data_IF_907567964272
#
_entry.id   IF_907567964272
#
_cell.length_a   1.000
_cell.length_b   1.000
_cell.length_c   1.000
_cell.angle_alpha   90.00
_cell.angle_beta   90.00
_cell.angle_gamma   90.00
#
_symmetry.space_group_name_H-M   'P 1'
#
loop_
_entity.id
_entity.type
_entity.pdbx_description
1 polymer ?
#
# COMPACT_ATOMS: atom_id res chain seq x y z
N UNK A 1 -41.61 14.48 19.08
CA UNK A 1 -41.56 14.14 17.96
C UNK A 1 -39.89 12.94 18.07
N UNK A 2 -40.77 11.59 18.35
CA UNK A 2 -39.84 10.53 18.46
C UNK A 2 -39.51 9.71 17.16
N UNK A 3 -38.26 9.58 16.42
CA UNK A 3 -38.29 8.76 15.00
C UNK A 3 -36.87 8.05 15.89
N UNK A 4 -36.56 6.80 14.97
CA UNK A 4 -36.28 5.52 15.82
C UNK A 4 -35.10 5.03 16.58
N UNK A 5 -34.56 4.18 17.02
CA UNK A 5 -33.11 3.54 17.28
C UNK A 5 -32.77 2.07 16.07
N UNK A 6 -32.80 2.71 14.49
CA UNK A 6 -32.38 1.78 13.84
C UNK A 6 -30.75 2.54 13.02
N UNK A 7 -30.39 3.20 13.53
CA UNK A 7 -29.16 3.74 12.54
C UNK A 7 -28.09 3.92 13.74
N UNK A 8 -27.58 2.88 14.36
CA UNK A 8 -25.80 3.37 15.60
C UNK A 8 -25.04 2.05 15.08
N UNK A 9 -25.41 1.39 13.52
CA UNK A 9 -24.72 0.11 13.77
C UNK A 9 -23.87 -0.16 12.27
N UNK A 10 -23.52 1.14 11.90
CA UNK A 10 -22.73 1.60 10.83
C UNK A 10 -21.34 2.75 11.59
N UNK A 11 -20.91 2.39 12.49
CA UNK A 11 -19.56 2.86 13.03
C UNK A 11 -18.34 1.58 12.04
N UNK A 12 -18.22 2.02 11.37
CA UNK A 12 -16.83 1.67 10.24
C UNK A 12 -15.76 1.53 11.07
N UNK A 13 -15.37 0.07 11.54
CA UNK A 13 -14.27 0.15 12.85
C UNK A 13 -12.98 0.24 11.26
N UNK A 14 -12.91 1.31 10.97
CA UNK A 14 -11.66 1.70 9.85
C UNK A 14 -10.56 1.89 10.74
N UNK A 15 -9.73 0.56 11.57
CA UNK A 15 -8.78 0.92 12.12
C UNK A 15 -7.67 0.04 11.62
N UNK A 16 -8.44 -1.10 10.91
CA UNK A 16 -7.52 -2.50 10.93
C UNK A 16 -7.28 -2.31 9.37
N UNK A 17 -7.35 -1.62 9.16
CA UNK A 17 -7.03 -1.16 7.46
C UNK A 17 -5.58 -0.87 6.89
N UNK A 18 -5.36 -0.10 7.34
CA UNK A 18 -4.04 0.73 6.87
C UNK A 18 -2.43 -0.34 6.84
N UNK A 19 -2.08 -1.47 7.46
CA UNK A 19 -0.90 -2.19 7.29
C UNK A 19 -1.05 -3.27 6.72
N UNK A 20 -2.15 -3.56 5.95
CA UNK A 20 -2.20 -4.68 5.06
C UNK A 20 -1.70 -4.59 3.43
N UNK A 21 -1.31 -3.55 2.98
CA UNK A 21 -1.02 -3.23 1.37
C UNK A 21 0.38 -3.99 1.26
N UNK A 22 1.18 -3.86 2.02
CA UNK A 22 2.62 -4.36 2.22
C UNK A 22 2.68 -5.98 1.75
N UNK A 23 2.21 -6.82 2.76
CA UNK A 23 2.41 -8.07 2.83
C UNK A 23 1.98 -9.27 1.48
N UNK A 24 2.75 -9.21 0.63
CA UNK A 24 2.67 -10.04 -0.29
C UNK A 24 1.85 -11.32 -0.04
N UNK A 25 0.58 -11.64 -0.90
CA UNK A 25 0.05 -12.99 -0.18
C UNK A 25 1.15 -14.05 -0.59
N UNK A 26 1.27 -14.69 0.43
CA UNK A 26 2.33 -15.59 0.54
C UNK A 26 2.08 -16.36 -0.79
N UNK A 27 3.13 -16.63 -1.43
CA UNK A 27 2.37 -17.43 -2.78
C UNK A 27 1.91 -18.29 -2.47
N UNK A 28 0.95 -19.13 -3.14
CA UNK A 28 0.13 -20.26 -3.27
C UNK A 28 1.10 -21.38 -3.49
N UNK A 29 2.57 -21.57 -2.68
CA UNK A 29 3.18 -22.82 -3.00
C UNK A 29 3.23 -23.76 -2.61
N UNK A 30 1.65 -23.87 -2.19
CA UNK A 30 0.96 -25.15 -1.48
C UNK A 30 1.29 -26.46 -2.28
N UNK A 31 1.37 -26.15 -3.82
CA UNK A 31 1.41 -27.45 -4.60
C UNK A 31 2.56 -27.75 -4.61
N UNK A 32 4.02 -27.66 -4.37
CA UNK A 32 4.95 -28.03 -4.50
C UNK A 32 6.26 -28.95 -2.85
N UNK A 33 5.52 -28.06 -2.06
CA UNK A 33 6.44 -28.81 -0.74
C UNK A 33 5.66 -29.79 -0.21
N UNK A 34 6.70 -30.71 0.13
CA UNK A 34 6.52 -31.78 0.70
C UNK A 34 5.56 -32.31 1.78
N UNK A 35 4.44 -33.32 1.67
CA UNK A 35 3.11 -33.05 2.53
C UNK A 35 3.46 -34.28 3.63
N UNK A 36 4.04 -33.74 4.78
CA UNK A 36 4.64 -34.72 6.43
C UNK A 36 3.05 -34.85 6.82
N UNK A 37 2.93 -35.98 7.32
CA UNK A 37 1.62 -36.25 8.06
C UNK A 37 2.11 -35.17 9.27
N UNK A 38 0.82 -34.26 10.31
CA UNK A 38 0.67 -33.44 10.79
C UNK A 38 1.63 -31.93 10.07
N UNK A 39 1.90 -31.93 9.13
CA UNK A 39 2.46 -30.47 8.44
C UNK A 39 1.96 -30.59 7.15
N UNK A 40 0.57 -30.37 7.32
CA UNK A 40 -0.34 -29.96 5.60
C UNK A 40 -1.35 -28.45 6.26
N UNK A 41 -1.16 -27.75 7.38
CA UNK A 41 -2.12 -26.78 7.41
C UNK A 41 -1.16 -25.51 6.64
N UNK A 42 -2.39 -24.50 5.76
CA UNK A 42 -2.31 -23.47 5.28
C UNK A 42 -1.63 -22.34 5.81
N UNK A 43 -0.87 -21.71 5.03
CA UNK A 43 -0.04 -20.26 6.12
C UNK A 43 -1.83 -19.15 6.22
N UNK A 44 -1.84 -18.92 7.15
CA UNK A 44 -2.74 -18.25 7.66
C UNK A 44 -2.04 -16.84 7.95
N UNK A 45 -2.39 -15.47 7.37
CA UNK A 45 -2.14 -14.43 8.24
C UNK A 45 -2.63 -14.24 9.47
N UNK A 46 -2.48 -13.62 10.62
CA UNK A 46 -2.59 -14.02 11.71
C UNK A 46 -2.24 -12.10 12.15
N UNK A 47 -3.36 -11.60 13.28
CA UNK A 47 -3.35 -10.37 13.52
C UNK A 47 -2.91 -10.53 15.26
N UNK A 48 -1.95 -10.19 15.65
CA UNK A 48 -1.38 -9.97 17.15
C UNK A 48 -1.74 -9.24 17.84
N UNK A 49 -2.88 -8.96 18.64
CA UNK A 49 -2.94 -7.84 19.91
C UNK A 49 -2.08 -7.89 20.84
N UNK A 50 -1.89 -6.51 21.48
CA UNK A 50 -1.14 -6.91 22.48
C UNK A 50 -1.37 -5.86 23.78
N UNK A 51 -1.35 -6.11 24.97
CA UNK A 51 -1.84 -5.19 25.76
C UNK A 51 -0.35 -4.93 26.95
N UNK A 52 0.17 -4.35 27.30
CA UNK A 52 1.36 -3.85 28.40
C UNK A 52 0.85 -3.21 29.53
N UNK A 53 0.60 -4.16 30.63
CA UNK A 53 -0.30 -3.40 32.13
C UNK A 53 -1.16 -3.08 31.93
N UNK A 54 -2.37 -3.60 30.79
CA UNK A 54 -3.89 -3.42 30.32
C UNK A 54 -4.01 -2.34 29.40
N UNK A 55 -2.86 -2.09 28.85
CA UNK A 55 -3.04 -0.47 28.08
C UNK A 55 -2.73 -1.26 26.38
N UNK A 56 -3.68 -1.63 25.67
CA UNK A 56 -3.62 -1.39 24.24
C UNK A 56 -2.83 -1.27 23.44
N UNK A 57 -1.49 -1.78 22.64
CA UNK A 57 -0.34 -1.50 22.49
C UNK A 57 -0.52 -1.50 20.79
N UNK A 58 0.16 -1.55 19.82
CA UNK A 58 0.29 -1.69 18.49
C UNK A 58 -0.35 -3.38 18.13
N UNK A 59 -1.02 -3.31 17.14
CA UNK A 59 -1.24 -4.48 16.61
C UNK A 59 -0.34 -5.26 15.47
N UNK A 60 0.56 -5.89 15.60
CA UNK A 60 1.07 -6.37 14.35
C UNK A 60 0.24 -7.80 14.17
N UNK A 61 1.38 -7.70 12.84
CA UNK A 61 0.71 -8.56 11.53
C UNK A 61 1.83 -9.67 11.75
N UNK A 62 1.33 -10.87 11.88
CA UNK A 62 2.39 -12.23 11.49
C UNK A 62 1.66 -13.47 10.62
N UNK A 63 2.25 -14.46 10.96
CA UNK A 63 2.01 -15.45 9.95
C UNK A 63 1.85 -17.10 10.72
N UNK A 64 0.81 -18.28 10.61
CA UNK A 64 0.93 -19.48 11.06
C UNK A 64 2.28 -20.14 10.69
N UNK A 65 2.20 -21.27 11.51
CA UNK A 65 3.25 -22.38 11.28
C UNK A 65 2.02 -23.26 9.97
N UNK A 66 2.79 -24.35 9.48
CA UNK A 66 2.38 -25.81 8.57
C UNK A 66 1.82 -26.55 10.21
N UNK A 67 2.37 -26.13 10.98
CA UNK A 67 1.98 -27.50 12.24
C UNK A 67 1.20 -26.80 13.21
N UNK A 68 1.08 -27.68 14.49
CA UNK A 68 0.27 -26.89 15.89
C UNK A 68 -1.31 -27.21 15.39
N UNK A 69 -1.73 -26.39 16.28
CA UNK A 69 -3.19 -26.05 16.02
C UNK A 69 -3.83 -24.45 15.58
N UNK A 70 -5.22 -24.65 15.27
CA UNK A 70 -5.31 -23.72 14.53
C UNK A 70 -6.09 -22.74 15.55
N UNK A 71 -5.81 -21.41 14.49
CA UNK A 71 -6.10 -20.12 15.18
C UNK A 71 -7.61 -19.83 15.33
N UNK A 72 -8.77 -19.12 16.15
CA UNK A 72 -9.69 -18.83 15.80
C UNK A 72 -10.05 -18.23 14.94
N UNK A 73 -10.79 -17.64 13.94
CA UNK A 73 -11.42 -16.67 12.82
C UNK A 73 -11.49 -15.24 13.50
N UNK A 74 -11.98 -15.38 14.42
CA UNK A 74 -12.36 -13.86 15.08
C UNK A 74 -12.09 -13.69 16.74
N UNK A 75 -11.41 -12.94 16.71
CA UNK A 75 -11.54 -12.14 18.24
C UNK A 75 -11.68 -12.72 19.14
N UNK A 76 -13.21 -12.56 19.47
CA UNK A 76 -14.46 -13.34 20.31
C UNK A 76 -13.93 -14.64 20.48
N UNK A 77 -13.30 -15.11 19.73
CA UNK A 77 -12.86 -16.35 20.28
C UNK A 77 -11.49 -16.94 20.81
N UNK A 78 -10.82 -16.07 20.60
CA UNK A 78 -9.70 -15.95 21.20
C UNK A 78 -9.48 -15.74 22.82
N UNK A 79 -8.02 -16.29 23.27
CA UNK A 79 -7.84 -16.41 24.74
C UNK A 79 -6.95 -14.94 24.73
N UNK A 80 -7.03 -14.22 25.20
CA UNK A 80 -5.80 -13.36 26.01
C UNK A 80 -4.79 -14.41 26.69
N UNK A 81 -3.39 -14.34 26.84
CA UNK A 81 -2.86 -15.03 27.32
C UNK A 81 -1.38 -14.02 27.68
N UNK A 82 -0.64 -14.17 29.04
CA UNK A 82 0.30 -13.56 29.32
C UNK A 82 1.75 -14.34 28.01
N UNK A 83 2.13 -13.47 27.41
CA UNK A 83 3.62 -13.56 26.84
C UNK A 83 5.14 -13.50 27.79
N UNK A 84 5.61 -14.75 27.63
CA UNK A 84 6.97 -15.01 28.41
C UNK A 84 7.85 -14.57 27.57
N UNK A 85 9.03 -14.38 27.92
CA UNK A 85 10.35 -14.54 27.37
C UNK A 85 11.09 -16.22 27.69
N UNK A 86 11.35 -16.81 27.01
CA UNK A 86 12.19 -18.20 26.75
C UNK A 86 13.50 -18.17 27.33
N UNK A 87 14.22 -19.17 28.14
CA UNK A 87 15.15 -18.61 28.56
C UNK A 87 16.11 -20.13 28.52
N UNK A 88 16.46 -20.47 27.22
CA UNK A 88 17.35 -19.82 26.88
C UNK A 88 16.59 -18.88 25.54
N UNK A 89 16.52 -17.21 25.10
CA UNK A 89 15.64 -16.93 24.01
C UNK A 89 15.62 -18.00 22.83
N UNK A 90 16.33 -18.43 22.49
CA UNK A 90 15.97 -19.09 20.76
C UNK A 90 15.67 -20.59 21.25
N UNK A 91 14.83 -20.75 22.28
CA UNK A 91 13.87 -22.42 22.95
C UNK A 91 14.24 -23.52 22.03
N UNK A 92 15.95 -23.32 22.25
CA UNK A 92 16.58 -24.46 21.47
C UNK A 92 16.36 -25.54 22.41
N UNK A 93 16.48 -25.37 24.14
CA UNK A 93 16.41 -26.21 25.31
C UNK A 93 15.34 -25.82 25.70
N UNK A 94 15.48 -27.12 26.58
CA UNK A 94 14.64 -26.90 28.05
C UNK A 94 14.95 -25.46 29.07
N UNK A 95 14.12 -24.80 29.74
CA UNK A 95 14.77 -23.87 30.48
C UNK A 95 15.45 -24.33 31.64
N UNK A 96 16.81 -24.00 31.65
CA UNK A 96 17.23 -24.54 33.14
C UNK A 96 17.76 -23.69 33.87
N UNK A 97 15.87 -23.94 34.80
CA UNK A 97 15.80 -23.09 36.25
C UNK A 97 15.63 -21.90 36.73
N UNK A 98 14.28 -21.15 36.91
CA UNK A 98 14.12 -20.86 38.69
C UNK A 98 12.70 -20.78 38.72
N UNK A 99 12.49 -21.16 39.49
CA UNK A 99 11.46 -20.99 40.47
C UNK A 99 10.58 -22.05 41.07
N UNK A 100 11.41 -22.98 41.79
CA UNK A 100 10.83 -23.79 42.87
C UNK A 100 11.56 -23.24 44.07
N UNK A 101 10.07 -22.74 44.86
CA UNK A 101 10.67 -22.11 46.42
C UNK A 101 10.45 -23.81 47.31
N UNK A 102 11.45 -23.95 47.55
CA UNK A 102 11.15 -25.32 48.19
C UNK A 102 10.61 -26.79 47.33
N UNK A 103 11.04 -28.00 47.85
CA UNK A 103 11.18 -29.15 47.80
C UNK A 103 9.92 -29.64 46.69
N UNK A 104 8.49 -29.13 46.95
CA UNK A 104 7.05 -29.17 46.93
C UNK A 104 6.20 -28.49 46.02
N UNK A 105 6.59 -27.32 45.39
CA UNK A 105 5.93 -26.63 44.33
C UNK A 105 6.69 -26.06 42.98
N UNK A 106 6.88 -26.46 42.12
CA UNK A 106 7.66 -25.60 40.92
C UNK A 106 6.57 -25.41 39.87
N UNK A 107 6.54 -24.12 39.49
CA UNK A 107 5.26 -23.62 38.46
C UNK A 107 6.41 -23.49 37.58
N UNK A 108 5.76 -24.42 36.26
CA UNK A 108 5.80 -24.14 35.07
C UNK A 108 6.08 -22.43 34.48
N UNK A 109 7.21 -21.84 34.38
CA UNK A 109 6.91 -20.57 34.06
C UNK A 109 6.56 -19.95 33.00
N UNK A 110 6.26 -21.06 32.13
CA UNK A 110 5.04 -21.16 30.32
C UNK A 110 3.55 -21.31 31.22
N UNK A 111 3.43 -21.93 32.12
CA UNK A 111 2.01 -23.19 32.35
C UNK A 111 0.49 -22.12 31.47
N UNK A 112 0.18 -22.50 30.59
CA UNK A 112 -0.48 -21.57 30.09
C UNK A 112 -0.12 -19.92 29.14
N UNK A 113 1.29 -20.10 28.90
CA UNK A 113 1.38 -18.88 28.62
C UNK A 113 1.95 -18.85 27.69
N UNK A 114 2.29 -17.91 26.64
CA UNK A 114 2.74 -17.50 25.37
C UNK A 114 3.94 -17.68 25.43
N UNK A 115 4.82 -18.60 25.01
CA UNK A 115 6.17 -18.51 25.00
C UNK A 115 7.00 -18.11 23.61
N UNK A 116 7.68 -17.30 24.19
CA UNK A 116 8.17 -15.96 23.29
C UNK A 116 9.87 -16.42 22.77
N UNK A 117 10.02 -16.86 21.51
CA UNK A 117 11.42 -17.23 21.42
C UNK A 117 11.99 -16.48 19.92
N UNK A 118 13.25 -16.24 19.94
CA UNK A 118 13.86 -15.45 18.37
C UNK A 118 14.19 -17.03 17.55
N UNK A 119 13.73 -16.44 16.20
CA UNK A 119 14.39 -17.11 14.86
C UNK A 119 15.54 -17.79 15.11
N UNK A 120 16.04 -18.95 14.40
CA UNK A 120 17.79 -19.32 14.84
C UNK A 120 17.48 -20.45 15.84
N UNK A 121 18.71 -21.46 15.65
CA UNK A 121 19.51 -21.78 16.55
C UNK A 121 19.18 -23.59 16.28
N UNK A 122 17.54 -23.58 16.07
CA UNK A 122 16.91 -24.90 15.74
C UNK A 122 16.10 -24.75 14.82
N UNK A 123 15.45 -25.61 14.48
CA UNK A 123 13.83 -25.66 13.68
C UNK A 123 12.99 -25.72 14.76
N UNK A 124 11.78 -25.18 13.61
CA UNK A 124 10.85 -24.21 13.91
C UNK A 124 9.45 -25.15 15.02
N UNK A 125 9.77 -26.65 14.53
CA UNK A 125 9.09 -27.60 15.04
C UNK A 125 9.74 -28.25 16.54
N UNK A 126 11.22 -28.03 16.64
CA UNK A 126 11.86 -28.14 17.78
C UNK A 126 11.43 -27.06 19.00
N UNK A 127 11.56 -26.06 18.29
CA UNK A 127 11.06 -24.84 19.10
C UNK A 127 9.92 -25.05 20.14
N UNK A 128 8.64 -25.43 19.19
CA UNK A 128 7.33 -26.02 19.30
C UNK A 128 6.92 -27.02 20.26
N UNK A 129 7.70 -28.06 20.22
CA UNK A 129 7.75 -29.52 20.90
C UNK A 129 8.49 -28.91 22.42
N UNK A 130 9.71 -28.03 22.67
CA UNK A 130 9.91 -27.58 23.62
C UNK A 130 9.40 -26.72 24.89
N UNK A 131 8.57 -25.73 24.01
CA UNK A 131 7.03 -24.96 24.49
C UNK A 131 6.11 -25.25 25.42
N UNK A 132 5.95 -26.67 24.16
CA UNK A 132 4.48 -26.97 24.45
C UNK A 132 4.98 -27.59 25.68
N UNK A 133 5.85 -28.80 25.98
CA UNK A 133 6.67 -30.01 26.50
C UNK A 133 6.75 -29.11 28.60
N UNK A 134 6.95 -27.78 28.35
CA UNK A 134 7.17 -26.61 29.29
C UNK A 134 5.75 -26.12 29.41
N UNK A 135 4.46 -26.45 29.01
CA UNK A 135 3.28 -26.15 29.45
C UNK A 135 2.62 -24.88 28.66
N UNK A 136 3.90 -24.50 27.45
CA UNK A 136 2.74 -23.00 26.84
C UNK A 136 1.75 -23.82 26.37
N UNK A 137 0.81 -22.39 26.15
CA UNK A 137 -0.24 -22.50 25.86
C UNK A 137 -0.26 -22.46 24.06
N UNK A 138 0.91 -21.00 23.83
CA UNK A 138 0.61 -20.87 22.38
C UNK A 138 2.50 -20.43 22.44
N UNK A 139 3.19 -20.94 20.69
CA UNK A 139 4.25 -20.29 20.47
C UNK A 139 4.69 -19.16 19.30
N UNK A 140 4.88 -17.85 19.93
CA UNK A 140 5.17 -16.74 19.52
C UNK A 140 7.07 -16.53 18.84
N UNK A 141 6.97 -16.93 17.70
CA UNK A 141 8.73 -17.00 17.22
C UNK A 141 9.13 -15.33 16.56
N UNK A 142 9.91 -14.66 17.03
CA UNK A 142 10.06 -12.92 16.81
C UNK A 142 10.86 -13.13 15.46
N UNK A 143 11.18 -12.78 14.50
CA UNK A 143 12.12 -12.65 12.94
C UNK A 143 13.09 -11.80 13.21
N UNK A 144 13.95 -12.58 12.95
CA UNK A 144 15.33 -11.85 12.44
C UNK A 144 15.48 -10.71 11.12
N UNK A 145 14.46 -10.65 10.54
CA UNK A 145 14.14 -9.91 9.28
C UNK A 145 12.51 -9.10 9.53
N UNK A 146 12.37 -8.00 8.95
CA UNK A 146 11.19 -7.46 8.76
C UNK A 146 9.78 -7.66 7.85
N UNK A 147 10.46 -8.90 6.58
CA UNK A 147 9.89 -9.86 6.00
C UNK A 147 9.12 -11.07 7.31
N UNK A 148 8.16 -11.52 6.43
CA UNK A 148 7.59 -12.17 6.94
C UNK A 148 7.77 -14.14 7.05
N UNK A 149 8.93 -14.95 7.39
CA UNK A 149 9.37 -16.44 6.62
C UNK A 149 7.73 -17.53 7.34
N UNK A 150 7.96 -18.29 6.30
CA UNK A 150 7.19 -19.34 6.07
C UNK A 150 7.66 -20.37 7.08
N UNK A 151 6.97 -21.12 8.20
CA UNK A 151 7.82 -21.75 9.08
C UNK A 151 7.13 -23.57 8.35
N UNK A 152 7.80 -24.06 7.63
CA UNK A 152 7.60 -25.37 7.03
C UNK A 152 8.06 -26.10 8.45
N UNK A 153 7.82 -27.72 7.66
CA UNK A 153 8.64 -28.80 8.01
C UNK A 153 9.74 -29.61 7.99
N UNK A 154 10.49 -29.90 8.82
CA UNK A 154 11.68 -31.12 8.21
C UNK A 154 11.19 -32.40 8.36
N UNK A 155 12.13 -33.31 7.42
CA UNK A 155 11.95 -34.80 7.25
C UNK A 155 12.20 -35.77 8.42
N UNK A 156 11.44 -36.23 9.18
CA UNK A 156 11.57 -36.83 10.29
C UNK A 156 10.55 -35.70 11.55
N UNK A 157 10.20 -34.76 11.52
CA UNK A 157 9.85 -33.89 12.36
C UNK A 157 8.67 -34.50 13.13
N UNK A 158 8.23 -34.48 14.26
CA UNK A 158 7.55 -34.79 15.56
C UNK A 158 6.55 -34.01 14.91
N UNK A 159 5.95 -33.36 14.32
CA UNK A 159 4.92 -32.19 13.77
C UNK A 159 3.84 -32.59 13.62
N UNK A 160 3.33 -33.98 14.11
CA UNK A 160 2.02 -34.55 14.56
C UNK A 160 1.57 -33.72 16.33
N UNK A 161 2.65 -34.50 16.84
CA UNK A 161 2.56 -34.25 18.42
C UNK A 161 2.27 -32.73 18.97
N UNK A 162 2.76 -31.66 18.08
CA UNK A 162 2.40 -30.42 18.79
C UNK A 162 1.01 -30.15 18.18
N UNK A 163 0.38 -29.45 18.98
CA UNK A 163 -0.72 -28.82 19.66
C UNK A 163 -1.49 -27.72 19.96
N UNK A 164 -0.02 -27.35 20.33
CA UNK A 164 -0.12 -25.32 20.14
C UNK A 164 -0.58 -24.77 19.00
N UNK A 165 -0.93 -23.93 18.51
CA UNK A 165 -0.62 -22.76 18.11
C UNK A 165 0.67 -21.95 18.05
N UNK A 166 1.47 -21.96 16.86
CA UNK A 166 2.62 -21.16 16.57
C UNK A 166 2.20 -20.19 15.53
N UNK A 167 3.21 -18.88 15.75
CA UNK A 167 2.77 -17.75 14.98
C UNK A 167 4.41 -17.12 15.24
N UNK A 168 4.96 -16.69 14.12
CA UNK A 168 6.00 -15.92 13.89
C UNK A 168 5.74 -14.12 13.23
N UNK A 169 5.88 -13.12 13.81
CA UNK A 169 5.85 -11.68 14.07
C UNK A 169 7.36 -11.49 13.09
N UNK A 170 7.09 -10.02 12.60
CA UNK A 170 8.54 -9.09 12.43
C UNK A 170 9.38 -9.15 13.18
N UNK A 171 10.33 -8.33 13.19
CA UNK A 171 11.68 -8.11 14.09
C UNK A 171 11.36 -7.43 14.39
N UNK A 172 10.66 -6.19 13.83
CA UNK A 172 10.33 -4.84 14.56
C UNK A 172 9.17 -5.00 15.77
N UNK A 173 8.30 -5.58 15.28
CA UNK A 173 6.77 -6.05 16.57
C UNK A 173 7.70 -6.75 17.69
N UNK A 174 8.51 -7.87 17.36
CA UNK A 174 9.13 -9.01 18.25
C UNK A 174 10.43 -8.16 19.43
N UNK A 175 10.71 -6.29 18.93
CA UNK A 175 11.79 -5.98 19.37
C UNK A 175 10.89 -5.09 20.37
N UNK A 176 9.56 -4.74 19.89
CA UNK A 176 8.44 -3.86 21.28
C UNK A 176 8.10 -4.66 22.15
N UNK A 177 7.26 -6.12 21.88
CA UNK A 177 7.54 -6.69 22.85
C UNK A 177 8.43 -7.32 23.96
N UNK A 178 9.42 -7.41 23.37
CA UNK A 178 10.77 -8.01 24.36
C UNK A 178 11.48 -6.56 25.23
N UNK A 179 11.39 -5.45 24.32
CA UNK A 179 11.34 -4.06 25.29
C UNK A 179 10.32 -4.12 26.39
N UNK A 180 9.43 -4.19 26.21
CA UNK A 180 7.88 -3.76 27.29
C UNK A 180 7.97 -5.33 28.24
N UNK A 181 8.92 -6.19 28.08
CA UNK A 181 8.71 -7.79 28.77
C UNK A 181 10.17 -7.40 29.69
N UNK A 182 10.97 -6.57 29.65
CA UNK A 182 12.24 -6.49 30.04
C UNK A 182 12.32 -5.71 30.96
N UNK A 183 11.50 -4.26 30.76
CA UNK A 183 10.59 -3.42 31.41
C UNK A 183 10.23 -3.90 32.51
N UNK A 184 9.81 -4.80 32.58
CA UNK A 184 8.73 -5.71 34.13
C UNK A 184 7.21 -5.39 33.56
N UNK A 185 7.06 -5.38 32.57
CA UNK A 185 5.43 -5.29 32.53
C UNK A 185 4.95 -6.02 32.15
N UNK A 186 3.84 -6.73 32.16
CA UNK A 186 2.88 -7.42 32.39
C UNK A 186 2.30 -7.42 30.27
N UNK A 187 2.62 -8.23 30.03
CA UNK A 187 2.30 -8.08 28.15
C UNK A 187 1.31 -9.61 27.95
N UNK A 188 0.17 -8.95 27.69
CA UNK A 188 -0.41 -10.29 27.12
C UNK A 188 -0.98 -9.85 25.86
N UNK A 189 -1.11 -11.14 25.14
CA UNK A 189 -1.22 -11.25 23.89
C UNK A 189 -2.86 -12.00 23.08
N UNK A 190 -3.22 -11.61 22.41
CA UNK A 190 -4.14 -12.25 21.51
C UNK A 190 -3.96 -13.19 20.03
N UNK A 191 -3.88 -13.63 19.58
CA UNK A 191 -3.84 -13.93 18.28
C UNK A 191 -5.31 -14.82 17.50
N UNK A 192 -5.39 -13.69 16.31
CA UNK A 192 -6.68 -14.55 15.39
C UNK A 192 -6.25 -14.56 14.21
N UNK A 193 -6.36 -15.59 13.12
CA UNK A 193 -6.58 -15.58 12.01
C UNK A 193 -7.57 -15.03 10.84
N UNK A 194 -8.44 -13.76 11.04
CA UNK A 194 -9.38 -13.62 9.92
C UNK A 194 -9.72 -13.82 8.98
N UNK A 195 -10.57 -14.60 8.12
CA UNK A 195 -11.00 -15.15 6.70
C UNK A 195 -10.88 -13.54 5.94
N UNK A 196 -9.97 -13.94 5.11
CA UNK A 196 -9.95 -13.17 3.57
C UNK A 196 -11.51 -13.70 2.79
N UNK A 197 -12.10 -12.32 2.66
CA UNK A 197 -13.32 -12.85 1.44
C UNK A 197 -12.68 -12.87 0.23
N UNK A 198 -13.07 -13.59 -0.84
CA UNK A 198 -12.59 -13.90 -2.13
C UNK A 198 -12.26 -12.97 -2.55
N UNK A 199 -13.76 -11.75 -2.85
CA UNK A 199 -13.64 -10.78 -3.60
C UNK A 199 -13.24 -9.45 -2.47
N UNK A 200 -12.36 -8.16 -2.28
CA UNK A 200 -12.37 -7.57 -1.60
C UNK A 200 -13.15 -6.34 -2.39
N UNK A 201 -14.22 -5.86 -1.92
CA UNK A 201 -15.37 -4.78 -1.96
C UNK A 201 -14.31 -3.40 -2.90
N UNK A 202 -13.29 -3.16 -2.40
CA UNK A 202 -12.03 -1.80 -2.50
C UNK A 202 -11.84 -2.08 -4.02
N UNK A 203 -11.32 -3.17 -4.17
CA UNK A 203 -10.93 -3.51 -5.61
C UNK A 203 -12.14 -3.32 -6.57
N UNK A 204 -13.44 -3.60 -6.77
CA UNK A 204 -14.62 -3.08 -7.08
C UNK A 204 -14.69 -1.24 -7.37
N UNK A 205 -14.27 -1.01 -6.52
CA UNK A 205 -14.38 0.57 -5.98
C UNK A 205 -13.37 1.21 -6.49
N UNK A 206 -12.34 1.18 -6.50
CA UNK A 206 -11.10 1.19 -7.20
C UNK A 206 -11.44 1.09 -8.94
N UNK A 207 -11.60 0.29 -9.24
CA UNK A 207 -12.01 0.10 -10.85
C UNK A 207 -12.98 1.12 -11.01
N UNK A 208 -14.41 0.93 -10.30
CA UNK A 208 -15.37 2.03 -11.07
C UNK A 208 -14.76 3.73 -10.55
N UNK A 209 -13.93 3.59 -10.07
CA UNK A 209 -13.88 5.24 -9.76
C UNK A 209 -12.19 5.44 -10.61
N UNK A 210 -11.10 4.27 -11.84
CA UNK A 210 -10.75 4.56 -12.30
C UNK A 210 -11.09 4.86 -13.68
N UNK A 211 -12.14 3.82 -13.85
CA UNK A 211 -12.87 4.00 -15.55
C UNK A 211 -13.81 5.36 -15.65
N UNK A 212 -14.28 5.63 -14.10
CA UNK A 212 -14.95 6.99 -14.29
C UNK A 212 -14.34 7.92 -14.20
N UNK A 213 -13.37 8.29 -13.75
CA UNK A 213 -12.24 9.13 -13.92
C UNK A 213 -11.70 9.76 -15.36
N UNK A 214 -11.67 8.11 -16.12
CA UNK A 214 -10.93 8.28 -17.55
C UNK A 214 -12.12 8.74 -18.40
N UNK A 215 -13.53 8.01 -18.01
CA UNK A 215 -14.79 8.83 -18.86
C UNK A 215 -14.77 10.44 -18.50
N UNK A 216 -15.06 10.67 -17.38
CA UNK A 216 -14.80 12.24 -16.95
C UNK A 216 -13.75 12.76 -17.99
N UNK A 217 -12.71 12.44 -17.77
CA UNK A 217 -11.62 13.19 -18.76
C UNK A 217 -11.92 12.91 -20.43
N UNK A 218 -12.20 12.24 -20.77
CA UNK A 218 -12.91 12.11 -22.42
C UNK A 218 -13.58 13.13 -22.98
N UNK A 219 -14.52 13.22 -21.76
CA UNK A 219 -15.77 14.33 -22.32
C UNK A 219 -15.40 15.69 -21.74
N UNK A 220 -14.12 16.19 -20.72
CA UNK A 220 -14.29 17.01 -20.04
C UNK A 220 -13.67 18.58 -21.22
N UNK A 221 -13.25 18.02 -22.40
CA UNK A 221 -13.16 19.33 -23.37
C UNK A 221 -14.59 19.77 -22.99
N UNK A 222 -15.59 18.66 -23.92
CA UNK A 222 -17.10 19.13 -23.96
C UNK A 222 -17.65 20.06 -23.18
N UNK A 223 -17.41 19.51 -21.39
CA UNK A 223 -17.86 20.71 -20.06
C UNK A 223 -16.71 21.64 -20.32
N UNK A 224 -15.99 21.57 -21.06
CA UNK A 224 -14.81 23.33 -20.62
C UNK A 224 -15.13 24.24 -21.77
N UNK A 225 -16.00 23.92 -22.90
CA UNK A 225 -16.04 24.69 -23.98
C UNK A 225 -17.00 25.95 -23.86
N UNK A 226 -17.13 26.39 -22.50
CA UNK A 226 -17.83 28.00 -22.62
C UNK A 226 -16.60 28.89 -22.70
N UNK A 227 -15.01 28.71 -22.95
CA UNK A 227 -14.52 29.67 -22.68
C UNK A 227 -13.31 29.64 -24.13
N UNK A 228 -13.45 28.75 -24.95
CA UNK A 228 -12.52 29.00 -26.18
C UNK A 228 -13.29 29.10 -27.28
N UNK A 229 -14.33 29.90 -27.43
CA UNK A 229 -15.26 30.45 -28.45
C UNK A 229 -15.25 31.61 -28.80
N UNK A 230 -14.78 32.40 -27.72
CA UNK A 230 -14.41 34.06 -28.03
C UNK A 230 -13.34 34.54 -28.26
N UNK A 231 -12.18 33.42 -28.49
CA UNK A 231 -10.52 34.00 -28.96
C UNK A 231 -10.80 33.43 -30.46
N UNK A 232 -11.55 32.14 -30.50
CA UNK A 232 -10.64 31.58 -32.10
C UNK A 232 -11.68 32.19 -33.18
N UNK A 233 -12.93 32.87 -32.73
CA UNK A 233 -13.66 33.08 -33.57
C UNK A 233 -13.40 34.89 -34.06
N UNK A 234 -12.62 35.57 -33.10
CA UNK A 234 -12.38 36.80 -33.19
C UNK A 234 -11.04 36.84 -34.41
N UNK A 235 -10.26 36.01 -34.65
CA UNK A 235 -9.08 36.00 -35.52
C UNK A 235 -9.54 35.41 -36.89
N UNK A 236 -10.60 35.19 -37.22
CA UNK A 236 -11.59 34.78 -38.56
C UNK A 236 -12.78 35.63 -39.11
N UNK A 237 -12.47 37.23 -38.92
CA UNK A 237 -13.02 38.10 -39.44
C UNK A 237 -12.04 38.52 -40.62
N UNK A 238 -12.40 38.69 -42.04
CA UNK A 238 -11.70 38.50 -43.31
C UNK A 238 -11.67 40.13 -43.22
N UNK A 239 -10.03 41.00 -42.90
CA UNK A 239 -10.31 42.22 -43.53
C UNK A 239 -9.90 41.78 -44.90
N UNK A 240 -10.60 41.60 -45.85
CA UNK A 240 -10.02 42.02 -47.56
C UNK A 240 -9.28 43.18 -47.65
N UNK A 241 -8.11 43.15 -48.25
CA UNK A 241 -7.42 43.95 -49.38
C UNK A 241 -6.35 43.52 -50.17
N UNK A 242 -6.48 43.47 -51.32
CA UNK A 242 -5.76 42.80 -52.38
C UNK A 242 -4.28 43.04 -52.19
N UNK A 243 -3.09 42.13 -52.28
CA UNK A 243 -2.73 42.70 -53.81
C UNK A 243 -1.75 41.02 -54.44
N UNK A 244 -1.79 40.52 -55.13
CA UNK A 244 -1.02 39.46 -55.91
C UNK A 244 -0.03 39.36 -56.15
N UNK A 245 0.89 38.11 -56.26
CA UNK A 245 2.00 37.86 -57.05
C UNK A 245 2.33 36.12 -57.32
N UNK A 246 2.09 35.72 -57.58
CA UNK A 246 2.40 34.23 -58.19
C UNK A 246 3.76 33.98 -58.00
N UNK A 247 4.53 33.07 -57.44
CA UNK A 247 5.55 32.11 -57.70
C UNK A 247 6.15 30.66 -57.23
N UNK A 248 5.81 29.65 -57.56
CA UNK A 248 6.95 28.53 -57.42
C UNK A 248 6.69 28.03 -56.29
N UNK A 249 6.47 26.47 -56.17
CA UNK A 249 7.12 25.53 -56.72
C UNK A 249 7.99 24.55 -55.01
N UNK A 250 7.26 23.51 -54.95
CA UNK A 250 8.35 22.51 -54.57
C UNK A 250 8.74 23.17 -53.41
N UNK A 251 8.68 22.49 -51.80
CA UNK A 251 9.10 22.31 -50.81
C UNK A 251 8.36 21.35 -49.74
N UNK A 252 8.45 20.14 -50.50
CA UNK A 252 8.86 19.27 -49.55
C UNK A 252 8.80 19.41 -48.43
N UNK A 253 8.45 20.26 -47.42
CA UNK A 253 9.37 20.62 -45.94
C UNK A 253 8.97 19.58 -45.01
N UNK A 254 9.77 18.02 -44.67
CA UNK A 254 9.57 17.29 -43.65
C UNK A 254 9.08 17.47 -42.80
N UNK A 255 8.42 16.32 -43.33
CA UNK A 255 7.66 15.38 -41.76
C UNK A 255 8.27 15.55 -40.36
N UNK A 256 8.69 16.15 -40.02
CA UNK A 256 9.46 15.72 -39.08
C UNK A 256 9.01 14.02 -38.37
N UNK A 257 9.78 13.27 -38.94
CA UNK A 257 9.44 11.67 -37.72
C UNK A 257 9.62 11.68 -36.16
N UNK A 258 8.82 12.45 -35.68
CA UNK A 258 8.71 12.65 -34.67
C UNK A 258 7.42 11.92 -34.30
N UNK A 259 7.57 10.42 -33.81
CA UNK A 259 6.56 9.35 -34.07
C UNK A 259 6.88 8.49 -33.01
N UNK A 260 8.09 7.75 -33.74
CA UNK A 260 8.71 6.47 -33.14
C UNK A 260 9.78 7.03 -32.00
N UNK A 261 10.51 7.85 -32.10
CA UNK A 261 12.10 8.36 -31.79
C UNK A 261 11.59 9.00 -30.14
N UNK A 262 10.75 9.53 -30.18
CA UNK A 262 10.01 9.77 -28.94
C UNK A 262 9.68 8.98 -28.05
N UNK A 263 8.80 8.07 -29.17
CA UNK A 263 8.40 7.00 -28.46
C UNK A 263 9.52 5.92 -27.55
N UNK A 264 10.42 5.44 -28.30
CA UNK A 264 11.82 4.81 -27.25
C UNK A 264 12.47 5.67 -26.30
N UNK A 265 12.55 7.42 -26.95
CA UNK A 265 12.76 8.03 -25.46
C UNK A 265 12.17 7.98 -24.50
N UNK A 266 10.99 8.25 -24.47
CA UNK A 266 9.87 8.26 -23.30
C UNK A 266 10.19 7.00 -22.71
N UNK A 267 9.74 5.54 -23.44
CA UNK A 267 9.97 4.17 -22.50
C UNK A 267 11.51 3.84 -21.85
N UNK A 268 12.73 4.57 -22.20
CA UNK A 268 13.42 4.59 -21.94
C UNK A 268 13.84 4.93 -20.61
N UNK A 269 13.78 6.85 -20.61
CA UNK A 269 13.15 7.53 -19.56
C UNK A 269 12.26 7.38 -19.03
N UNK A 270 11.17 6.51 -18.93
CA UNK A 270 10.29 6.27 -18.24
C UNK A 270 11.06 5.02 -17.22
N UNK A 271 11.53 4.19 -17.96
CA UNK A 271 12.52 3.01 -17.17
C UNK A 271 13.54 3.60 -16.35
N UNK A 272 14.29 3.82 -16.65
CA UNK A 272 15.11 5.28 -16.21
C UNK A 272 15.11 5.29 -14.60
N UNK A 273 13.49 6.43 -14.71
CA UNK A 273 13.64 6.45 -13.82
C UNK A 273 12.36 5.66 -12.76
N UNK A 274 11.36 4.80 -12.96
CA UNK A 274 11.29 3.68 -12.42
C UNK A 274 12.32 2.95 -11.45
N UNK A 275 13.56 2.54 -12.07
CA UNK A 275 14.94 1.63 -11.51
C UNK A 275 15.53 3.23 -10.28
N UNK A 276 15.74 4.62 -10.96
CA UNK A 276 15.99 5.58 -9.83
C UNK A 276 15.12 6.01 -9.17
N UNK A 277 14.04 5.49 -8.58
CA UNK A 277 12.84 5.15 -7.93
C UNK A 277 12.97 4.05 -6.81
N UNK A 278 13.39 3.27 -7.39
CA UNK A 278 13.69 1.95 -6.80
C UNK A 278 14.93 1.97 -6.16
N UNK A 279 16.03 2.04 -6.46
CA UNK A 279 16.90 2.49 -6.32
C UNK A 279 17.36 3.67 -5.30
N UNK A 280 16.65 4.72 -5.23
CA UNK A 280 16.57 5.57 -4.41
C UNK A 280 15.51 6.27 -3.70
N UNK A 281 15.10 4.55 -3.36
CA UNK A 281 13.84 4.48 -2.44
C UNK A 281 13.99 4.84 -0.97
N UNK A 282 14.89 6.50 -1.03
CA UNK A 282 15.54 6.94 0.48
C UNK A 282 13.86 7.79 0.70
N UNK A 283 13.79 7.98 2.09
CA UNK A 283 13.05 9.02 2.59
C UNK A 283 12.63 10.47 1.98
N UNK A 284 13.95 10.54 1.55
CA UNK A 284 14.25 12.14 0.88
C UNK A 284 13.15 12.24 -0.49
N UNK A 285 13.79 11.11 -1.00
CA UNK A 285 12.73 11.39 -2.10
C UNK A 285 11.09 10.93 -2.39
N UNK A 286 10.77 10.18 -1.17
CA UNK A 286 9.17 10.39 -0.89
C UNK A 286 8.68 11.62 -0.91
N UNK A 287 9.62 12.48 0.17
CA UNK A 287 8.86 13.91 -0.12
C UNK A 287 8.54 15.05 -1.18
N UNK A 288 10.03 14.11 -1.96
CA UNK A 288 9.90 15.19 -3.23
C UNK A 288 8.77 14.52 -3.72
N UNK A 289 7.94 13.64 -4.24
CA UNK A 289 6.59 12.99 -4.97
C UNK A 289 5.63 13.59 -4.09
N UNK A 290 5.47 13.61 -2.98
CA UNK A 290 4.87 14.02 -1.96
C UNK A 290 4.39 15.67 -2.33
N UNK A 291 5.71 16.54 -2.71
CA UNK A 291 5.45 17.87 -2.83
C UNK A 291 5.03 18.28 -4.57
N UNK A 292 5.67 17.53 -5.70
CA UNK A 292 4.98 17.04 -7.09
C UNK A 292 4.01 16.77 -7.42
N UNK A 293 3.35 15.75 -6.42
CA UNK A 293 1.96 15.37 -6.38
C UNK A 293 1.12 16.28 -5.46
N UNK A 294 1.47 17.12 -4.58
CA UNK A 294 0.50 18.46 -4.02
C UNK A 294 0.58 19.49 -4.83
N UNK A 295 1.72 19.71 -5.86
CA UNK A 295 1.76 20.94 -7.05
C UNK A 295 0.64 20.61 -8.32
N UNK A 296 0.74 19.33 -8.56
CA UNK A 296 0.17 18.42 -9.67
C UNK A 296 -1.55 18.56 -8.85
N UNK A 297 -1.91 18.41 -7.91
CA UNK A 297 -3.28 18.38 -7.14
C UNK A 297 -3.74 19.28 -7.16
N UNK A 298 -3.11 20.74 -6.65
CA UNK A 298 -3.88 22.22 -6.75
C UNK A 298 -3.87 22.39 -8.02
N UNK A 299 -3.11 22.18 -8.93
CA UNK A 299 -2.89 23.10 -10.38
C UNK A 299 -4.49 22.18 -10.55
N UNK A 300 -4.08 21.01 -10.88
CA UNK A 300 -5.75 19.98 -11.48
C UNK A 300 -7.16 20.26 -10.57
N UNK A 301 -6.78 20.43 -9.82
CA UNK A 301 -7.95 20.60 -8.67
C UNK A 301 -8.66 22.42 -8.88
N UNK A 302 -7.75 23.01 -9.29
CA UNK A 302 -8.13 24.44 -9.63
C UNK A 302 -8.53 24.69 -10.55
N UNK A 303 -8.16 23.92 -11.60
CA UNK A 303 -8.76 23.71 -12.81
C UNK A 303 -10.01 22.97 -13.09
N UNK A 304 -10.11 21.88 -12.43
CA UNK A 304 -11.56 21.13 -12.59
C UNK A 304 -12.71 21.74 -11.89
N UNK A 305 -12.31 22.86 -10.73
CA UNK A 305 -13.07 23.62 -9.66
C UNK A 305 -14.01 24.78 -10.77
N UNK A 306 -12.80 25.25 -11.39
CA UNK A 306 -12.86 26.91 -11.93
C UNK A 306 -13.59 26.57 -12.90
N UNK A 307 -13.50 25.41 -14.08
CA UNK A 307 -14.49 25.06 -14.90
C UNK A 307 -15.86 24.58 -14.82
N UNK A 308 -16.14 24.07 -13.51
CA UNK A 308 -17.21 23.69 -12.99
C UNK A 308 -18.43 24.65 -12.39
N UNK A 309 -17.32 26.05 -11.82
CA UNK A 309 -17.96 27.16 -11.25
C UNK A 309 -18.39 27.90 -12.32
N UNK A 310 -17.46 27.69 -13.80
CA UNK A 310 -17.73 28.84 -14.67
C UNK A 310 -19.02 28.38 -15.89
N UNK A 311 -18.98 27.17 -15.63
CA UNK A 311 -19.99 26.87 -16.05
C UNK A 311 -21.38 26.28 -15.22
N UNK A 312 -21.85 26.64 -14.12
CA UNK A 312 -23.41 26.48 -13.51
C UNK A 312 -22.81 28.37 -13.25
N UNK A 313 -22.22 29.05 -12.93
CA UNK A 313 -22.33 30.41 -13.04
C UNK A 313 -21.57 31.11 -14.42
N UNK A 314 -22.49 31.84 -15.33
CA UNK A 314 -21.72 31.93 -16.47
C UNK A 314 -21.85 33.73 -16.31
N UNK A 315 -22.60 33.87 -15.10
CA UNK A 315 -22.46 35.53 -14.83
C UNK A 315 -21.18 35.65 -13.85
N UNK A 316 -20.31 35.00 -13.25
CA UNK A 316 -19.44 34.91 -12.32
C UNK A 316 -18.18 35.29 -12.57
N UNK A 317 -17.58 34.73 -14.14
CA UNK A 317 -16.07 35.46 -15.09
C UNK A 317 -16.29 36.61 -15.26
N UNK A 318 -17.08 37.32 -15.03
CA UNK A 318 -17.68 39.20 -15.35
C UNK A 318 -16.60 40.12 -14.54
N UNK A 319 -15.95 39.60 -13.42
CA UNK A 319 -15.39 40.85 -12.65
C UNK A 319 -13.98 40.41 -12.55
N UNK A 320 -13.13 40.97 -13.14
CA UNK A 320 -11.92 40.72 -13.06
C UNK A 320 -11.18 42.18 -12.52
N UNK A 321 -9.88 41.35 -11.72
CA UNK A 321 -9.10 42.32 -11.37
C UNK A 321 -7.63 42.43 -11.79
N UNK A 322 -7.32 43.52 -12.53
CA UNK A 322 -6.14 43.75 -12.24
C UNK A 322 -5.04 43.55 -11.36
N UNK A 323 -3.86 43.07 -11.73
CA UNK A 323 -2.95 42.66 -11.07
C UNK A 323 -1.84 42.75 -11.30
N UNK A 324 -0.59 43.98 -11.03
CA UNK A 324 0.54 43.96 -11.59
C UNK A 324 1.40 42.96 -12.10
N UNK A 325 1.32 41.74 -11.62
CA UNK A 325 2.34 40.76 -11.43
C UNK A 325 1.76 39.47 -11.92
N UNK A 326 0.23 39.65 -12.32
CA UNK A 326 -0.16 38.04 -13.02
C UNK A 326 -0.88 38.20 -14.55
N UNK A 327 -1.62 39.12 -14.80
CA UNK A 327 -2.56 40.05 -15.56
C UNK A 327 -4.21 39.77 -14.84
N UNK A 328 -4.82 40.40 -16.11
CA UNK A 328 -6.41 39.78 -15.78
C UNK A 328 -6.97 38.84 -15.16
N UNK A 329 -6.98 38.67 -14.02
CA UNK A 329 -7.22 37.53 -13.30
C UNK A 329 -8.77 37.53 -12.52
N UNK A 330 -9.47 36.56 -12.14
CA UNK A 330 -10.80 36.99 -11.97
C UNK A 330 -10.85 36.44 -10.57
N UNK A 331 -11.29 37.31 -9.13
CA UNK A 331 -11.19 36.61 -8.02
C UNK A 331 -11.49 35.28 -7.34
N UNK A 332 -12.67 35.26 -7.87
CA UNK A 332 -13.13 33.50 -8.39
C UNK A 332 -11.93 32.48 -8.49
N UNK A 333 -10.82 32.57 -9.57
CA UNK A 333 -10.46 31.60 -9.80
C UNK A 333 -9.00 32.10 -8.51
N UNK A 334 -8.70 33.22 -7.72
CA UNK A 334 -7.62 33.40 -6.79
C UNK A 334 -8.68 32.52 -5.27
N UNK A 335 -9.76 33.25 -5.19
CA UNK A 335 -9.83 32.48 -4.01
C UNK A 335 -10.35 31.12 -4.20
N UNK A 336 -10.85 30.36 -5.43
CA UNK A 336 -10.39 28.83 -5.48
C UNK A 336 -8.96 28.07 -5.29
N UNK A 337 -7.99 29.35 -6.02
CA UNK A 337 -6.80 28.74 -5.74
C UNK A 337 -6.06 28.61 -4.26
N UNK A 338 -6.53 29.22 -3.24
CA UNK A 338 -6.15 29.31 -1.94
C UNK A 338 -6.86 28.56 -1.32
N UNK A 339 -8.40 27.90 -1.63
CA UNK A 339 -9.03 26.66 -1.03
C UNK A 339 -8.19 25.67 -1.64
N UNK A 340 -7.58 25.29 -2.64
CA UNK A 340 -6.84 24.20 -3.59
C UNK A 340 -5.83 24.00 -2.36
N UNK A 341 -4.75 25.15 -2.18
CA UNK A 341 -3.59 25.03 -1.09
C UNK A 341 -4.31 24.34 0.00
N UNK A 342 -5.05 25.01 0.79
CA UNK A 342 -5.40 24.85 1.97
C UNK A 342 -5.93 23.23 2.26
N UNK A 343 -6.51 23.01 1.02
CA UNK A 343 -6.48 21.43 0.70
C UNK A 343 -5.84 20.62 0.79
N UNK A 344 -4.56 20.78 -0.26
CA UNK A 344 -3.60 19.42 -0.37
C UNK A 344 -2.68 20.15 1.22
N UNK A 345 -2.55 21.02 1.94
CA UNK A 345 -1.33 21.04 2.71
C UNK A 345 -2.22 20.32 4.29
N UNK A 346 -3.72 20.58 4.38
CA UNK A 346 -4.32 19.57 5.34
C UNK A 346 -4.18 18.21 4.86
N UNK A 347 -4.30 17.86 3.91
CA UNK A 347 -3.75 16.80 3.47
C UNK A 347 -2.57 16.04 3.46
N UNK A 348 -1.63 16.69 3.44
CA UNK A 348 -0.05 16.18 3.36
C UNK A 348 0.24 15.85 4.90
N UNK A 349 -0.72 17.42 5.67
CA UNK A 349 0.25 17.00 7.41
C UNK A 349 -0.86 15.68 7.71
N UNK A 350 -2.01 15.62 7.52
CA UNK A 350 -2.82 14.12 7.93
C UNK A 350 -2.56 13.45 6.96
N UNK A 351 -1.43 12.67 6.17
CA UNK A 351 -1.65 12.04 5.39
C UNK A 351 -1.24 10.43 6.18
N UNK A 352 -0.94 10.70 7.13
CA UNK A 352 -0.55 8.90 8.20
C UNK A 352 -2.12 8.76 8.63
N UNK A 353 -3.28 9.66 8.97
CA UNK A 353 -4.52 9.43 9.31
C UNK A 353 -5.32 8.28 8.46
N UNK A 354 -6.30 7.69 9.57
CA UNK A 354 -6.92 6.71 8.52
C UNK A 354 -8.09 7.28 7.36
N UNK A 355 -8.09 8.53 7.26
CA UNK A 355 -9.11 8.90 6.30
C UNK A 355 -8.68 10.13 5.20
N UNK A 356 -7.08 9.93 5.40
CA UNK A 356 -6.03 10.73 4.16
C UNK A 356 -6.37 10.23 2.73
N UNK A 357 -7.08 9.17 2.91
CA UNK A 357 -7.44 8.46 1.38
C UNK A 357 -8.36 9.19 0.64
N UNK A 358 -9.19 9.99 0.85
CA UNK A 358 -10.38 10.37 0.52
C UNK A 358 -9.71 11.51 -0.16
N UNK A 359 -8.96 12.36 0.49
CA UNK A 359 -8.32 13.53 -0.20
C UNK A 359 -7.30 13.43 -0.77
N UNK A 360 -6.71 12.16 -0.56
CA UNK A 360 -5.59 11.37 -1.49
C UNK A 360 -6.35 11.50 -3.14
N UNK A 361 -7.65 10.54 -3.40
CA UNK A 361 -8.47 10.25 -4.35
C UNK A 361 -8.84 11.58 -5.01
N UNK A 362 -9.33 12.72 -4.61
CA UNK A 362 -9.81 14.07 -4.83
C UNK A 362 -8.40 14.32 -5.38
N UNK A 363 -7.42 14.63 -5.12
CA UNK A 363 -6.31 15.15 -5.41
C UNK A 363 -5.76 14.34 -6.50
N UNK A 364 -5.53 13.05 -6.66
CA UNK A 364 -4.86 12.10 -7.60
C UNK A 364 -6.23 12.03 -9.13
N UNK A 365 -7.36 12.16 -9.12
CA UNK A 365 -8.41 12.34 -9.87
C UNK A 365 -8.42 13.77 -10.44
N UNK A 366 -8.36 14.90 -9.85
CA UNK A 366 -8.23 16.25 -10.27
C UNK A 366 -6.49 16.30 -11.41
N UNK A 367 -5.94 15.62 -10.84
CA UNK A 367 -4.57 15.58 -11.40
C UNK A 367 -4.84 14.87 -12.69
N UNK A 368 -5.07 14.04 -12.42
CA UNK A 368 -5.31 12.90 -13.85
C UNK A 368 -6.53 13.29 -15.13
N UNK A 369 -6.98 14.37 -14.79
CA UNK A 369 -8.02 14.64 -15.31
C UNK A 369 -7.22 15.84 -16.34
N UNK A 370 -6.01 16.32 -15.64
CA UNK A 370 -5.39 17.46 -15.87
C UNK A 370 -4.65 16.89 -16.89
N UNK A 371 -3.76 15.80 -16.50
CA UNK A 371 -2.81 15.50 -17.32
C UNK A 371 -3.25 14.36 -18.37
N UNK A 372 -4.39 13.53 -18.21
CA UNK A 372 -5.14 13.46 -19.73
C UNK A 372 -5.37 14.43 -20.72
N UNK A 373 -5.53 15.76 -20.00
CA UNK A 373 -6.63 16.68 -21.15
C UNK A 373 -5.06 17.15 -21.91
N UNK A 374 -3.68 17.10 -21.38
CA UNK A 374 -2.15 17.53 -21.73
C UNK A 374 -1.62 16.45 -22.73
N UNK A 375 -1.65 15.01 -22.06
CA UNK A 375 -1.43 13.76 -22.72
C UNK A 375 -2.04 13.64 -24.24
N UNK A 376 -2.50 14.40 -25.21
CA UNK A 376 -2.87 14.19 -26.43
C UNK A 376 -2.16 13.68 -27.47
N UNK A 377 -2.23 12.27 -27.60
CA UNK A 377 -1.47 11.49 -28.69
C UNK A 377 -2.08 12.10 -29.89
N UNK A 378 -1.13 12.43 -30.75
CA UNK A 378 -1.72 13.38 -31.95
C UNK A 378 -1.74 12.35 -33.29
N UNK A 379 -1.32 11.02 -33.29
CA UNK A 379 -1.00 9.76 -34.19
C UNK A 379 -1.68 8.61 -33.31
N UNK A 380 -2.44 8.04 -33.54
CA UNK A 380 -3.02 6.59 -33.31
C UNK A 380 -1.63 5.22 -33.68
N UNK A 381 -0.85 5.17 -34.57
CA UNK A 381 0.05 4.86 -34.40
C UNK A 381 1.16 4.36 -33.59
N UNK A 382 1.40 5.86 -32.99
CA UNK A 382 2.32 6.33 -31.89
C UNK A 382 1.63 5.17 -30.27
N UNK A 383 0.27 5.55 -30.40
CA UNK A 383 -0.80 5.27 -29.14
C UNK A 383 -0.42 3.32 -29.32
N UNK A 384 -0.34 3.08 -30.39
CA UNK A 384 -0.43 1.25 -30.50
C UNK A 384 0.95 1.06 -30.22
N UNK A 385 1.96 1.88 -30.94
CA UNK A 385 3.13 1.46 -30.21
C UNK A 385 3.62 1.66 -29.05
N UNK A 386 3.08 2.55 -28.66
CA UNK A 386 3.68 2.92 -26.84
C UNK A 386 2.64 1.94 -26.00
N UNK A 387 1.02 1.17 -26.54
CA UNK A 387 0.64 0.34 -25.64
C UNK A 387 1.33 -0.59 -26.05
N UNK A 388 1.74 -1.48 -26.89
CA UNK A 388 2.21 -2.70 -27.20
C UNK A 388 3.90 -2.72 -26.17
N UNK A 389 4.28 -1.70 -26.27
CA UNK A 389 5.95 -1.41 -25.29
C UNK A 389 5.46 -1.15 -23.79
N UNK A 390 4.23 -0.59 -23.69
CA UNK A 390 4.13 -1.01 -22.06
C UNK A 390 3.39 -2.30 -21.95
N UNK A 391 3.02 -2.82 -22.42
CA UNK A 391 2.47 -4.59 -21.98
C UNK A 391 3.83 -4.93 -22.54
N UNK A 392 4.99 -5.18 -22.95
CA UNK A 392 5.70 -6.02 -23.09
C UNK A 392 6.70 -5.51 -21.37
N UNK A 393 6.44 -4.08 -20.91
CA UNK A 393 7.16 -3.10 -20.35
C UNK A 393 6.49 -4.24 -18.67
N UNK A 394 5.27 -4.24 -18.87
CA UNK A 394 4.58 -4.67 -17.80
C UNK A 394 4.98 -5.86 -17.08
N UNK A 395 4.80 -7.07 -18.46
CA UNK A 395 5.42 -8.49 -18.45
C UNK A 395 6.75 -8.31 -17.71
N UNK A 396 7.48 -7.95 -18.31
CA UNK A 396 9.54 -7.62 -18.02
C UNK A 396 9.60 -7.82 -16.09
N UNK A 397 8.26 -6.60 -16.13
CA UNK A 397 8.58 -6.15 -14.75
C UNK A 397 8.07 -7.19 -14.04
N UNK A 398 6.99 -7.70 -14.17
CA UNK A 398 6.08 -8.52 -13.09
C UNK A 398 6.74 -10.27 -13.27
N UNK A 399 7.51 -10.52 -14.06
CA UNK A 399 8.51 -11.49 -14.45
C UNK A 399 9.63 -11.89 -14.00
N UNK A 400 10.19 -10.68 -14.75
CA UNK A 400 11.84 -10.73 -14.70
C UNK A 400 12.17 -10.48 -12.94
N UNK A 401 11.53 -9.42 -12.19
CA UNK A 401 11.42 -9.15 -10.88
C UNK A 401 11.93 -10.34 -9.85
N UNK A 402 10.60 -11.30 -10.22
CA UNK A 402 10.13 -12.19 -9.71
C UNK A 402 11.50 -13.41 -9.92
N UNK A 403 12.05 -13.78 -11.11
CA UNK A 403 13.03 -14.42 -11.07
C UNK A 403 13.81 -14.19 -10.63
N UNK A 404 14.35 -12.85 -10.84
CA UNK A 404 16.02 -12.52 -10.27
C UNK A 404 15.96 -12.15 -8.95
N UNK A 405 14.75 -12.16 -8.23
CA UNK A 405 15.32 -11.89 -6.96
C UNK A 405 15.35 -13.30 -5.97
N UNK A 406 14.27 -14.39 -7.27
CA UNK A 406 14.55 -15.94 -6.42
C UNK A 406 15.93 -16.22 -6.75
N UNK A 407 16.88 -15.72 -7.83
CA UNK A 407 18.13 -16.09 -7.81
C UNK A 407 19.17 -15.10 -6.90
N UNK A 408 19.05 -13.76 -6.90
CA UNK A 408 19.64 -13.35 -5.76
C UNK A 408 19.44 -13.64 -4.53
N UNK A 409 18.23 -13.70 -4.36
CA UNK A 409 17.93 -14.24 -3.13
C UNK A 409 18.47 -15.44 -2.33
N UNK A 410 18.64 -16.37 -3.64
CA UNK A 410 19.18 -18.09 -3.49
C UNK A 410 20.76 -17.73 -3.34
N UNK A 411 21.35 -16.89 -4.06
CA UNK A 411 22.66 -16.40 -4.10
C UNK A 411 23.28 -15.94 -2.73
N UNK A 412 22.73 -15.29 -2.11
CA UNK A 412 23.26 -14.29 -1.09
C UNK A 412 23.00 -15.15 0.37
N UNK A 413 22.01 -16.26 -0.25
CA UNK A 413 21.73 -17.17 1.46
C UNK A 413 23.12 -17.84 1.25
N UNK A 414 23.67 -18.11 0.33
CA UNK A 414 25.24 -18.63 0.43
C UNK A 414 26.43 -18.64 1.08
N UNK A 415 26.44 -17.17 1.68
CA UNK A 415 27.20 -15.79 1.94
C UNK A 415 26.97 -15.23 2.93
N UNK A 416 26.40 -15.62 4.34
CA UNK A 416 26.95 -14.44 5.22
C UNK A 416 26.97 -15.20 6.48
#
# INVERSE_FOLDING_TARGET
>A
MAIPDGIQHLKFKSKDNTHWHNIKKPASHDGDSPKFPGCDHPYNLVKVKNWANGVEGETFSGITARFGAFLPKEEKNSNILTAVLSNPLNGCSPSSLQGCYGFLFCVLQLSGSIATVVRGGCDFTTKAEIAQSEGAAALLVINDEEELAEMGCEKGSSAQDISIPVVLIPKSGGQYLNKSIVDGQKVELLFYAPVRPPVDFSVIFLWIMAVGTVVCASVWSEIANSEETNERYNELSPKETANASAFKDDTEKEVIDINVKSAIVFVITASTFLLLLYFFMSSWFVWLLIVLFCFGGIEGMHNCITTVILRLCRNCGRKKLNLPLFGETSLISLFVLICCVVFAIVWAINRQASYSWAGQDILGICLMITVLQVARLPNIKVATVLLCCAFVYDIFWVFSCTDNISSECYDRGCSR
#
